data_IF_219520120374
#
_entry.id   IF_219520120374
#
_cell.length_a   1.000
_cell.length_b   1.000
_cell.length_c   1.000
_cell.angle_alpha   90.00
_cell.angle_beta   90.00
_cell.angle_gamma   90.00
#
_symmetry.space_group_name_H-M   'P 1'
#
loop_
_entity.id
_entity.type
_entity.pdbx_description
1 polymer ?
#
# COMPACT_ATOMS: atom_id res chain seq x y z
N UNK A 1 -27.95 -25.60 13.24
CA UNK A 1 -27.12 -25.20 12.22
C UNK A 1 -25.81 -24.69 11.74
N UNK A 2 -25.01 -25.40 11.18
CA UNK A 2 -23.11 -25.31 10.69
C UNK A 2 -23.53 -24.17 10.20
N UNK A 3 -22.64 -23.08 10.38
CA UNK A 3 -22.41 -21.85 9.53
C UNK A 3 -21.84 -22.27 7.91
N UNK A 4 -22.37 -21.71 7.22
CA UNK A 4 -21.95 -22.02 5.73
C UNK A 4 -19.86 -21.68 5.48
N UNK A 5 -19.71 -23.27 5.02
CA UNK A 5 -18.43 -22.95 5.10
C UNK A 5 -17.83 -22.30 4.02
N UNK A 6 -17.12 -21.15 4.46
CA UNK A 6 -16.61 -19.39 3.39
C UNK A 6 -16.00 -20.36 2.33
N UNK A 7 -16.21 -19.65 1.21
CA UNK A 7 -15.64 -20.32 -0.48
C UNK A 7 -14.34 -19.65 -0.07
N UNK A 8 -13.26 -20.46 -0.36
CA UNK A 8 -12.25 -20.25 -0.64
C UNK A 8 -12.00 -19.55 -2.14
N UNK A 9 -11.70 -18.80 -2.40
CA UNK A 9 -11.23 -18.05 -3.29
C UNK A 9 -9.31 -17.99 -3.90
N UNK A 10 -8.85 -18.12 -4.66
CA UNK A 10 -7.60 -17.68 -4.91
C UNK A 10 -7.55 -17.03 -6.76
N UNK A 11 -6.82 -15.92 -6.37
CA UNK A 11 -6.40 -15.22 -7.98
C UNK A 11 -4.86 -15.82 -8.11
N UNK A 12 -5.10 -16.94 -9.65
CA UNK A 12 -3.67 -17.05 -10.29
C UNK A 12 -3.19 -15.80 -11.02
N UNK A 13 -2.00 -14.99 -11.36
CA UNK A 13 -1.75 -14.16 -11.72
C UNK A 13 -0.62 -14.60 -12.46
N UNK A 14 -0.45 -14.33 -13.42
CA UNK A 14 1.04 -14.38 -14.72
C UNK A 14 1.71 -13.16 -15.40
N UNK A 15 2.91 -13.06 -15.52
CA UNK A 15 3.23 -12.13 -16.40
C UNK A 15 5.54 -12.19 -16.12
N UNK A 16 5.58 -10.98 -16.85
CA UNK A 16 6.81 -11.10 -16.82
C UNK A 16 7.05 -10.03 -15.45
N UNK A 17 7.75 -10.67 -14.60
CA UNK A 17 8.17 -9.56 -13.23
C UNK A 17 8.97 -8.02 -13.75
N UNK A 18 8.31 -7.09 -13.07
CA UNK A 18 8.80 -5.71 -13.38
C UNK A 18 9.62 -5.36 -13.32
N UNK A 19 10.05 -5.86 -11.52
CA UNK A 19 11.16 -5.23 -10.57
C UNK A 19 12.15 -6.02 -10.47
N UNK A 20 12.22 -7.36 -11.14
CA UNK A 20 13.53 -8.49 -11.33
C UNK A 20 13.97 -9.22 -12.27
N UNK A 21 14.90 -9.07 -12.59
CA UNK A 21 15.69 -9.80 -13.54
C UNK A 21 16.81 -10.95 -13.26
N UNK A 22 17.22 -11.36 -13.91
CA UNK A 22 18.56 -12.38 -14.06
C UNK A 22 19.45 -11.21 -14.55
N UNK A 23 20.98 -12.06 -14.28
CA UNK A 23 22.01 -11.03 -14.94
C UNK A 23 23.55 -11.92 -14.70
N UNK A 24 23.76 -12.53 -15.51
CA UNK A 24 25.22 -13.05 -15.90
C UNK A 24 26.23 -12.80 -14.42
N UNK A 25 26.63 -12.13 -14.32
CA UNK A 25 27.72 -11.63 -13.25
C UNK A 25 26.73 -11.21 -12.00
N UNK A 26 25.67 -10.40 -12.30
CA UNK A 26 25.16 -10.20 -10.44
C UNK A 26 24.46 -11.13 -9.83
N UNK A 27 23.85 -12.00 -10.89
CA UNK A 27 22.84 -12.90 -10.26
C UNK A 27 21.26 -12.36 -10.69
N UNK A 28 20.26 -12.18 -9.34
CA UNK A 28 19.08 -11.66 -9.31
C UNK A 28 19.55 -10.18 -9.47
N UNK A 29 19.08 -9.40 -10.25
CA UNK A 29 19.43 -7.91 -9.80
C UNK A 29 17.65 -7.30 -9.79
N UNK A 30 17.17 -6.33 -8.72
CA UNK A 30 16.32 -5.43 -8.60
C UNK A 30 16.41 -4.47 -9.22
N UNK A 31 15.24 -3.42 -10.06
CA UNK A 31 14.99 -2.64 -10.71
C UNK A 31 14.02 -1.86 -9.96
N UNK A 32 14.38 -1.04 -9.18
CA UNK A 32 13.44 0.02 -8.66
C UNK A 32 12.29 0.63 -9.50
N UNK A 33 12.99 1.51 -10.60
CA UNK A 33 11.70 1.96 -11.04
C UNK A 33 11.81 1.47 -12.96
N UNK A 34 10.58 1.05 -12.95
CA UNK A 34 10.42 -0.18 -13.93
C UNK A 34 11.17 0.57 -15.36
N UNK A 35 11.56 -0.58 -16.27
CA UNK A 35 12.55 -0.25 -17.13
C UNK A 35 12.24 -1.40 -18.40
N UNK A 36 11.90 -0.67 -19.91
CA UNK A 36 11.53 -2.09 -20.43
C UNK A 36 12.80 -3.01 -20.81
N UNK A 37 11.84 -4.19 -21.18
CA UNK A 37 12.59 -5.44 -21.68
C UNK A 37 13.78 -5.37 -22.81
N UNK A 38 13.28 -4.24 -23.78
CA UNK A 38 14.50 -3.58 -24.51
C UNK A 38 15.66 -2.87 -23.52
N UNK A 39 15.12 -1.94 -23.05
CA UNK A 39 16.43 -1.23 -22.25
C UNK A 39 17.17 -1.98 -21.52
N UNK A 40 16.34 -2.51 -20.52
CA UNK A 40 17.02 -3.85 -19.47
C UNK A 40 18.25 -4.52 -20.35
N UNK A 41 17.74 -5.41 -21.33
CA UNK A 41 19.28 -5.95 -22.37
C UNK A 41 20.51 -5.00 -22.28
N UNK A 42 20.55 -3.62 -22.71
CA UNK A 42 21.52 -2.73 -22.19
C UNK A 42 22.16 -3.24 -21.17
N UNK A 43 21.71 -3.35 -20.45
CA UNK A 43 22.16 -3.48 -18.93
C UNK A 43 22.72 -5.32 -18.58
N UNK A 44 22.12 -5.78 -19.68
CA UNK A 44 22.48 -7.22 -19.68
C UNK A 44 21.35 -7.97 -18.79
N UNK A 45 20.73 -7.18 -18.69
CA UNK A 45 19.46 -8.06 -17.91
C UNK A 45 18.47 -8.59 -18.29
N UNK A 46 18.49 -10.27 -17.87
CA UNK A 46 17.12 -11.37 -18.53
C UNK A 46 15.78 -11.55 -17.83
N UNK A 47 14.71 -10.99 -18.65
CA UNK A 47 13.16 -10.89 -17.98
C UNK A 47 12.88 -12.42 -16.83
N UNK A 48 12.24 -12.53 -15.83
CA UNK A 48 12.10 -13.17 -14.86
C UNK A 48 10.36 -13.39 -15.45
N UNK A 49 10.12 -14.85 -15.49
CA UNK A 49 8.62 -14.82 -15.37
C UNK A 49 8.10 -14.78 -13.94
N UNK A 50 7.01 -14.05 -13.49
CA UNK A 50 6.28 -14.33 -12.04
C UNK A 50 4.70 -14.82 -12.40
N UNK A 51 5.20 -16.16 -11.21
CA UNK A 51 3.88 -17.00 -10.54
C UNK A 51 3.08 -16.36 -9.82
N UNK A 52 2.01 -15.51 -9.65
CA UNK A 52 1.88 -15.68 -8.34
C UNK A 52 0.25 -15.78 -7.85
N UNK A 53 0.59 -16.67 -7.14
CA UNK A 53 -1.27 -17.08 -6.19
C UNK A 53 -1.72 -16.34 -4.76
N UNK A 54 -2.67 -15.62 -4.94
CA UNK A 54 -3.04 -14.47 -3.98
C UNK A 54 -4.48 -14.24 -3.45
N UNK A 55 -4.85 -14.22 -2.20
CA UNK A 55 -5.69 -14.44 -1.70
C UNK A 55 -6.65 -13.29 -1.33
N UNK A 56 -7.80 -12.60 -1.97
CA UNK A 56 -8.33 -11.71 -2.12
C UNK A 56 -8.41 -11.21 -1.30
N UNK A 57 -8.79 -9.89 -0.60
CA UNK A 57 -8.51 -9.06 0.48
C UNK A 57 -7.88 -9.35 1.15
N UNK A 58 -7.08 -9.90 1.25
CA UNK A 58 -5.77 -10.15 2.04
C UNK A 58 -4.30 -10.08 1.77
N UNK A 59 -2.93 -9.71 1.94
CA UNK A 59 -1.89 -9.54 1.82
C UNK A 59 -1.33 -10.89 1.64
N UNK A 60 -2.01 -12.05 1.71
CA UNK A 60 -1.34 -13.35 1.52
C UNK A 60 -0.49 -13.38 -0.09
N UNK A 61 0.46 -13.48 -0.53
CA UNK A 61 0.79 -13.59 -1.97
C UNK A 61 1.95 -14.45 -2.07
N UNK A 62 1.56 -15.61 -2.74
CA UNK A 62 2.64 -16.66 -2.61
C UNK A 62 3.30 -16.34 -4.25
N UNK A 63 5.05 -16.81 -4.43
CA UNK A 63 5.13 -16.32 -5.42
C UNK A 63 6.00 -17.32 -5.95
N UNK A 64 6.25 -17.91 -7.48
CA UNK A 64 7.07 -18.73 -8.20
C UNK A 64 8.07 -17.58 -9.02
N UNK A 65 8.67 -18.12 -9.69
CA UNK A 65 9.92 -17.38 -10.11
C UNK A 65 10.08 -18.47 -11.56
N UNK A 66 10.15 -17.78 -12.91
CA UNK A 66 11.01 -18.41 -13.85
C UNK A 66 11.56 -17.92 -14.90
N UNK A 67 12.24 -18.92 -16.02
CA UNK A 67 12.96 -18.23 -17.02
C UNK A 67 11.67 -18.03 -18.43
N UNK A 68 11.73 -17.46 -19.41
CA UNK A 68 10.74 -16.93 -20.03
C UNK A 68 11.18 -18.15 -21.50
N UNK A 69 12.54 -18.57 -21.22
CA UNK A 69 12.92 -19.49 -22.25
C UNK A 69 12.67 -21.20 -21.68
N UNK A 70 12.09 -21.22 -20.29
CA UNK A 70 12.08 -22.84 -19.81
C UNK A 70 10.70 -22.18 -18.97
N UNK A 71 9.52 -21.94 -19.46
CA UNK A 71 8.27 -21.92 -18.52
C UNK A 71 8.00 -22.78 -17.91
N UNK A 72 7.39 -22.72 -16.85
CA UNK A 72 7.29 -24.06 -16.00
C UNK A 72 5.21 -24.47 -16.28
N UNK A 73 4.70 -25.52 -16.11
CA UNK A 73 3.12 -25.55 -16.03
C UNK A 73 2.86 -24.82 -15.47
N UNK A 74 1.66 -24.42 -15.37
CA UNK A 74 0.80 -23.35 -14.29
C UNK A 74 -0.13 -24.59 -13.28
N UNK A 75 -0.19 -25.23 -13.95
CA UNK A 75 -0.68 -26.59 -12.67
C UNK A 75 0.20 -27.43 -11.81
N UNK A 76 2.11 -27.34 -12.35
CA UNK A 76 2.93 -27.31 -11.08
C UNK A 76 3.00 -26.08 -10.34
N UNK A 77 3.02 -25.14 -11.00
CA UNK A 77 3.10 -23.77 -10.02
C UNK A 77 1.90 -23.75 -9.03
N UNK A 78 0.49 -23.85 -9.26
CA UNK A 78 -0.34 -24.12 -8.52
C UNK A 78 -0.26 -25.43 -7.11
N UNK A 79 -0.05 -26.21 -8.04
CA UNK A 79 0.46 -27.54 -6.64
C UNK A 79 1.31 -26.96 -5.60
N UNK A 80 2.36 -26.39 -6.21
CA UNK A 80 3.67 -26.00 -5.65
C UNK A 80 3.24 -25.16 -4.58
N UNK A 81 2.70 -24.11 -4.84
CA UNK A 81 1.86 -23.05 -4.23
C UNK A 81 0.94 -23.78 -2.73
N UNK A 82 0.29 -24.29 -2.95
CA UNK A 82 -0.55 -24.69 -2.07
C UNK A 82 -0.42 -26.13 -1.44
N UNK A 83 1.13 -26.41 -1.64
CA UNK A 83 2.23 -27.91 -1.12
C UNK A 83 2.62 -26.82 -0.15
N UNK A 84 3.65 -25.68 -0.56
CA UNK A 84 4.52 -25.16 -0.01
C UNK A 84 4.48 -23.93 0.65
N UNK A 85 2.91 -23.24 0.62
CA UNK A 85 2.53 -22.33 1.13
C UNK A 85 0.87 -22.14 2.07
N UNK A 86 1.56 -22.78 3.57
CA UNK A 86 0.68 -22.62 4.65
C UNK A 86 -0.68 -21.55 4.60
N UNK A 87 0.07 -20.23 4.43
CA UNK A 87 -0.82 -19.16 4.45
C UNK A 87 -1.85 -19.00 3.63
N UNK A 88 -1.98 -19.63 2.56
CA UNK A 88 -3.04 -20.37 1.30
C UNK A 88 -4.36 -20.89 1.95
N UNK A 89 -3.57 -22.28 2.68
CA UNK A 89 -3.89 -22.77 3.45
C UNK A 89 -4.74 -24.01 2.35
N UNK A 90 -4.21 -24.58 1.37
CA UNK A 90 -4.57 -25.37 0.55
C UNK A 90 -5.30 -25.04 -1.01
N UNK A 91 -6.13 -25.87 -1.22
CA UNK A 91 -6.27 -25.78 -2.69
C UNK A 91 -7.81 -25.35 -2.45
N UNK A 92 -8.27 -24.03 -3.45
CA UNK A 92 -9.13 -22.93 -3.30
C UNK A 92 -10.66 -23.90 -3.90
N UNK A 93 -11.53 -23.61 -3.23
CA UNK A 93 -12.99 -23.98 -4.40
C UNK A 93 -13.35 -22.84 -5.53
N UNK A 94 -12.68 -21.67 -5.64
CA UNK A 94 -12.79 -21.25 -7.00
C UNK A 94 -11.67 -20.89 -7.35
N UNK A 95 -10.93 -20.80 -8.52
CA UNK A 95 -9.66 -20.18 -9.08
C UNK A 95 -10.25 -19.24 -10.16
N UNK A 96 -9.43 -18.15 -10.06
CA UNK A 96 -9.88 -16.87 -10.49
C UNK A 96 -8.43 -16.88 -11.57
N UNK A 97 -8.62 -16.72 -12.87
CA UNK A 97 -7.92 -15.89 -13.94
C UNK A 97 -8.09 -15.27 -14.89
N UNK A 98 -7.45 -14.37 -15.63
CA UNK A 98 -7.32 -13.28 -16.41
C UNK A 98 -8.24 -13.86 -17.94
N UNK A 99 -8.82 -13.59 -18.81
CA UNK A 99 -8.97 -13.52 -20.10
C UNK A 99 -8.50 -14.04 -20.90
N UNK A 100 -6.85 -13.02 -20.40
CA UNK A 100 -5.53 -13.95 -21.42
C UNK A 100 -5.07 -15.07 -20.92
N UNK A 101 -4.80 -15.58 -19.68
CA UNK A 101 -4.40 -16.30 -19.15
C UNK A 101 -5.66 -17.85 -19.46
N UNK A 102 -6.96 -17.29 -19.26
CA UNK A 102 -7.62 -18.59 -19.91
C UNK A 102 -7.43 -18.78 -21.43
N UNK A 103 -7.11 -17.95 -22.27
CA UNK A 103 -7.26 -18.21 -23.27
C UNK A 103 -6.04 -19.19 -23.97
N UNK A 104 -4.47 -17.92 -23.03
CA UNK A 104 -3.64 -19.19 -23.01
C UNK A 104 -3.79 -20.56 -22.49
N UNK A 105 -4.69 -21.13 -21.62
CA UNK A 105 -4.40 -22.15 -21.19
C UNK A 105 -6.15 -23.19 -20.89
N UNK A 106 -5.87 -23.40 -22.37
CA UNK A 106 -7.99 -24.35 -22.26
C UNK A 106 -8.25 -25.17 -21.52
N UNK A 107 -7.08 -25.99 -21.00
CA UNK A 107 -7.53 -27.54 -20.42
C UNK A 107 -7.30 -26.88 -19.09
N UNK A 108 -7.44 -26.10 -18.45
CA UNK A 108 -6.94 -24.84 -16.90
C UNK A 108 -8.19 -25.49 -16.31
N UNK A 109 -9.37 -24.88 -16.79
CA UNK A 109 -10.92 -25.10 -16.56
C UNK A 109 -10.96 -26.79 -16.32
N UNK A 110 -11.19 -27.69 -17.27
CA UNK A 110 -11.55 -29.33 -17.30
C UNK A 110 -11.01 -29.86 -16.40
N UNK A 111 -9.31 -29.79 -15.92
CA UNK A 111 -8.87 -30.20 -15.66
C UNK A 111 -8.96 -30.26 -14.11
N UNK A 112 -9.26 -28.80 -13.49
CA UNK A 112 -8.89 -28.46 -12.13
C UNK A 112 -10.72 -28.77 -11.84
N UNK A 113 -11.91 -28.89 -12.54
CA UNK A 113 -13.26 -28.64 -12.28
C UNK A 113 -12.95 -30.50 -11.99
N UNK A 114 -12.31 -31.24 -12.47
CA UNK A 114 -12.23 -32.44 -12.42
C UNK A 114 -11.93 -33.02 -10.63
N UNK A 115 -11.40 -32.36 -9.96
CA UNK A 115 -11.05 -31.88 -9.03
C UNK A 115 -11.71 -30.89 -7.36
N UNK A 116 -12.87 -30.91 -8.46
CA UNK A 116 -13.70 -29.56 -7.38
C UNK A 116 -13.25 -28.00 -7.44
N UNK A 117 -12.55 -28.02 -8.09
CA UNK A 117 -12.10 -26.67 -7.70
C UNK A 117 -12.53 -26.07 -9.37
N UNK A 118 -13.70 -24.62 -9.32
CA UNK A 118 -14.26 -24.14 -10.10
C UNK A 118 -13.35 -23.10 -10.89
N UNK A 119 -13.16 -23.07 -11.85
CA UNK A 119 -12.20 -22.16 -12.83
C UNK A 119 -13.15 -20.98 -12.98
N UNK A 120 -12.83 -19.57 -12.68
CA UNK A 120 -13.64 -18.61 -13.19
C UNK A 120 -12.64 -17.40 -13.72
N UNK A 121 -13.30 -17.01 -15.00
CA UNK A 121 -12.32 -15.76 -15.77
C UNK A 121 -12.70 -15.09 -15.37
N UNK A 122 -12.14 -14.14 -14.72
CA UNK A 122 -12.69 -12.69 -14.48
C UNK A 122 -12.97 -11.47 -16.32
N UNK A 123 -13.94 -10.91 -15.46
CA UNK A 123 -14.36 -9.71 -16.81
C UNK A 123 -13.50 -8.68 -17.03
N UNK A 124 -13.48 -8.56 -18.02
CA UNK A 124 -12.31 -7.68 -19.31
C UNK A 124 -12.54 -6.31 -18.18
N UNK A 125 -13.48 -5.89 -17.39
CA UNK A 125 -13.21 -4.58 -16.51
C UNK A 125 -13.15 -5.13 -14.94
N UNK A 126 -12.73 -6.31 -14.59
CA UNK A 126 -12.49 -6.55 -13.27
C UNK A 126 -11.53 -6.03 -12.48
N UNK A 127 -11.98 -4.60 -12.11
CA UNK A 127 -10.57 -3.99 -11.22
C UNK A 127 -9.87 -4.82 -10.34
N UNK A 128 -10.60 -5.45 -9.44
CA UNK A 128 -9.75 -6.50 -8.57
C UNK A 128 -9.02 -7.39 -8.53
N UNK A 129 -8.75 -8.10 -9.95
CA UNK A 129 -7.79 -8.89 -10.73
C UNK A 129 -6.82 -7.72 -11.11
N UNK A 130 -7.20 -6.93 -11.55
CA UNK A 130 -6.04 -6.37 -12.00
C UNK A 130 -5.11 -5.53 -10.80
N UNK A 131 -5.66 -5.17 -9.68
CA UNK A 131 -5.25 -4.90 -8.49
C UNK A 131 -4.21 -5.91 -7.91
N UNK A 132 -4.43 -7.94 -8.07
CA UNK A 132 -4.00 -8.24 -7.38
C UNK A 132 -2.64 -8.37 -8.23
N UNK A 133 -2.72 -8.38 -9.39
CA UNK A 133 -1.24 -8.20 -10.52
C UNK A 133 -0.40 -7.51 -10.36
N UNK A 134 -0.87 -6.17 -10.02
CA UNK A 134 -0.13 -4.93 -9.77
C UNK A 134 0.69 -5.44 -8.07
N UNK A 135 -0.43 -5.93 -7.13
CA UNK A 135 0.25 -6.24 -5.71
C UNK A 135 0.97 -7.00 -5.88
N UNK A 136 1.09 -8.48 -6.51
CA UNK A 136 1.99 -9.29 -6.76
C UNK A 136 3.26 -8.72 -7.75
N UNK A 137 3.40 -7.68 -8.59
CA UNK A 137 4.46 -7.22 -8.98
C UNK A 137 5.14 -6.49 -7.86
N UNK A 138 3.86 -5.38 -7.36
CA UNK A 138 4.80 -4.62 -6.59
C UNK A 138 5.60 -5.23 -5.06
N UNK A 139 5.18 -6.64 -4.66
CA UNK A 139 5.55 -7.08 -3.73
C UNK A 139 6.87 -8.17 -4.05
N UNK A 140 7.08 -8.08 -5.16
CA UNK A 140 8.63 -8.48 -5.46
C UNK A 140 9.16 -7.63 -5.41
N UNK A 141 9.44 -6.18 -5.75
CA UNK A 141 10.33 -5.38 -5.34
C UNK A 141 10.33 -5.51 -3.71
N UNK A 142 9.66 -5.79 -2.51
CA UNK A 142 9.93 -5.68 -1.61
C UNK A 142 11.10 -6.93 -1.38
N UNK A 143 11.16 -7.88 -2.15
CA UNK A 143 12.09 -9.22 -1.90
C UNK A 143 13.51 -8.44 -2.11
N UNK A 144 14.03 -7.28 -2.52
CA UNK A 144 15.18 -6.48 -2.90
C UNK A 144 15.16 -6.11 -1.35
N UNK A 145 14.62 -5.49 -0.83
CA UNK A 145 14.41 -4.65 0.73
C UNK A 145 14.60 -5.33 1.76
N UNK A 146 13.94 -6.95 1.76
CA UNK A 146 13.63 -7.58 2.96
C UNK A 146 15.31 -7.65 3.97
N UNK A 147 15.09 -7.22 5.00
CA UNK A 147 16.41 -7.36 5.84
C UNK A 147 16.64 -8.32 6.42
N UNK A 148 17.42 -8.43 6.63
CA UNK A 148 18.52 -9.95 7.98
C UNK A 148 18.34 -11.28 7.45
N UNK A 149 19.20 -11.27 5.92
CA UNK A 149 19.74 -12.45 5.59
C UNK A 149 20.79 -11.80 4.53
N UNK A 150 22.29 -12.14 4.89
CA UNK A 150 23.38 -12.01 4.14
C UNK A 150 23.68 -12.96 3.23
N UNK A 151 22.23 -13.50 2.53
CA UNK A 151 22.73 -14.69 1.42
C UNK A 151 22.16 -13.12 0.02
N UNK A 152 23.58 -13.44 -0.79
CA UNK A 152 23.09 -12.94 -2.41
C UNK A 152 22.36 -13.51 -2.76
N UNK A 153 20.84 -13.49 -3.39
CA UNK A 153 20.56 -13.70 -4.00
C UNK A 153 20.70 -14.09 -5.92
N UNK A 154 21.28 -15.52 -6.16
CA UNK A 154 21.92 -15.47 -7.26
C UNK A 154 21.12 -16.44 -8.39
N UNK A 155 20.05 -17.49 -7.42
CA UNK A 155 19.05 -18.00 -8.99
C UNK A 155 17.84 -17.93 -8.39
N UNK A 156 17.06 -18.04 -9.06
CA UNK A 156 15.56 -17.94 -9.10
C UNK A 156 14.97 -18.97 -7.66
N UNK A 157 15.61 -19.68 -7.74
CA UNK A 157 15.34 -20.93 -6.66
C UNK A 157 15.33 -20.41 -5.13
N UNK A 158 16.58 -19.44 -5.15
CA UNK A 158 16.92 -18.54 -3.84
C UNK A 158 15.91 -17.46 -3.83
N UNK A 159 15.59 -16.66 -4.60
CA UNK A 159 14.71 -15.61 -4.66
C UNK A 159 13.78 -16.51 -4.14
N UNK A 160 12.63 -17.44 -4.60
CA UNK A 160 11.80 -18.05 -4.23
C UNK A 160 11.46 -18.20 -3.04
N UNK A 161 12.71 -18.79 -2.87
CA UNK A 161 12.95 -19.12 -1.07
C UNK A 161 13.03 -18.12 0.00
N UNK A 162 13.32 -16.93 -0.10
CA UNK A 162 13.08 -15.44 0.16
C UNK A 162 11.91 -15.16 -0.11
N UNK A 163 10.83 -15.47 -0.58
CA UNK A 163 9.64 -14.54 -1.05
C UNK A 163 8.71 -15.53 -0.04
N UNK A 164 9.06 -17.08 0.55
CA UNK A 164 8.33 -17.79 1.19
C UNK A 164 8.51 -17.38 2.22
N UNK A 165 10.10 -16.86 3.23
CA UNK A 165 10.61 -16.39 4.21
C UNK A 165 9.52 -15.18 4.42
N UNK A 166 9.77 -14.25 3.62
CA UNK A 166 9.41 -13.03 3.77
C UNK A 166 8.03 -13.14 4.13
N UNK A 167 6.84 -13.52 3.70
CA UNK A 167 5.65 -14.02 3.61
C UNK A 167 5.40 -14.25 5.13
N UNK A 168 6.60 -15.70 5.05
CA UNK A 168 6.11 -15.80 6.85
C UNK A 168 6.39 -15.18 8.06
N UNK A 169 7.57 -14.21 7.44
CA UNK A 169 7.47 -13.10 8.56
C UNK A 169 6.85 -12.38 9.11
N UNK A 170 5.92 -12.03 8.15
CA UNK A 170 4.89 -11.18 7.61
C UNK A 170 3.42 -11.86 8.54
N UNK A 171 3.66 -12.85 8.44
CA UNK A 171 2.76 -13.58 9.37
C UNK A 171 3.23 -13.61 10.82
N UNK A 172 4.63 -13.98 11.26
CA UNK A 172 4.51 -14.01 12.61
C UNK A 172 4.70 -12.42 13.00
N UNK A 173 4.67 -11.86 12.31
CA UNK A 173 5.15 -10.03 13.00
C UNK A 173 3.92 -9.70 13.03
N UNK A 174 2.47 -10.21 12.15
CA UNK A 174 1.33 -9.87 12.25
C UNK A 174 1.46 -7.78 11.42
N UNK A 175 2.29 -8.15 10.46
CA UNK A 175 2.49 -6.37 9.97
C UNK A 175 1.43 -6.27 9.39
N UNK A 176 -0.28 -7.40 8.84
CA UNK A 176 -1.28 -6.96 8.63
C UNK A 176 -2.11 -6.17 9.44
N UNK A 177 -1.94 -6.32 10.34
CA UNK A 177 -2.19 -5.79 11.59
C UNK A 177 -2.40 -4.11 11.87
N UNK A 178 -1.78 -3.54 10.70
CA UNK A 178 -1.28 -1.85 10.35
C UNK A 178 -2.08 -1.43 9.02
N UNK A 179 -2.68 -2.63 8.42
CA UNK A 179 -3.63 -1.93 7.58
C UNK A 179 -5.40 -2.13 8.00
N UNK A 180 -6.17 -1.19 7.60
CA UNK A 180 -7.12 -1.11 7.94
C UNK A 180 -7.88 -2.23 7.84
N UNK A 181 -9.17 -2.00 9.14
CA UNK A 181 -10.12 -2.99 9.58
C UNK A 181 -10.34 -4.52 9.28
N UNK A 182 -11.26 -3.98 7.81
CA UNK A 182 -11.27 -4.85 6.72
C UNK A 182 -10.44 -5.53 5.92
N UNK A 183 -9.19 -5.40 6.19
CA UNK A 183 -8.36 -6.09 5.20
C UNK A 183 -7.79 -7.19 6.68
N UNK A 184 -7.58 -6.82 8.25
CA UNK A 184 -7.28 -7.34 9.43
C UNK A 184 -8.05 -8.50 9.48
N UNK A 185 -9.62 -7.83 9.53
CA UNK A 185 -10.77 -8.81 9.33
C UNK A 185 -10.49 -10.25 8.84
N UNK A 186 -10.50 -9.56 7.03
CA UNK A 186 -10.40 -10.69 6.01
C UNK A 186 -8.96 -12.12 6.62
N UNK A 187 -7.68 -10.87 6.76
CA UNK A 187 -6.78 -12.15 6.86
C UNK A 187 -7.06 -12.57 8.25
N UNK A 188 -7.33 -12.33 8.93
CA UNK A 188 -7.77 -13.50 10.14
C UNK A 188 -8.79 -14.46 9.95
N UNK A 189 -9.81 -13.59 9.20
CA UNK A 189 -11.31 -14.81 8.86
C UNK A 189 -10.54 -16.02 7.87
N UNK A 190 -9.46 -15.66 6.92
CA UNK A 190 -8.57 -16.30 6.45
C UNK A 190 -8.10 -17.18 6.97
N UNK A 191 -7.12 -16.63 7.89
CA UNK A 191 -6.54 -17.55 8.41
C UNK A 191 -6.44 -18.59 9.69
N UNK A 192 -7.94 -18.40 10.29
CA UNK A 192 -8.63 -19.23 10.81
C UNK A 192 -9.15 -20.40 9.82
N UNK A 193 -9.45 -20.81 8.80
CA UNK A 193 -10.11 -22.12 7.75
C UNK A 193 -9.03 -22.79 8.22
N UNK A 194 -8.99 -24.42 8.13
CA UNK A 194 -8.29 -25.47 8.14
C UNK A 194 -7.55 -25.45 6.97
N UNK A 195 -6.06 -26.25 7.04
CA UNK A 195 -6.14 -26.44 5.99
C UNK A 195 -5.70 -27.36 5.40
N UNK A 196 -6.11 -27.73 3.78
CA UNK A 196 -6.43 -28.36 3.21
C UNK A 196 -5.22 -29.00 2.10
N UNK A 197 -5.42 -30.42 2.82
CA UNK A 197 -3.76 -30.98 2.30
C UNK A 197 -3.73 -31.26 0.64
N UNK A 198 -3.24 -31.06 -0.09
CA UNK A 198 -3.16 -31.40 -1.27
C UNK A 198 -2.36 -32.84 -1.28
N UNK A 199 -2.90 -33.60 -1.32
CA UNK A 199 -2.34 -34.89 -1.10
C UNK A 199 -3.44 -36.12 -1.92
N UNK A 200 -4.86 -36.07 -2.19
CA UNK A 200 -5.75 -37.07 -3.39
C UNK A 200 -5.93 -36.29 -4.39
N UNK A 201 -5.00 -35.41 -5.50
CA UNK A 201 -5.34 -35.11 -6.57
C UNK A 201 -3.97 -35.78 -7.39
N UNK A 202 -4.87 -37.10 -8.12
CA UNK A 202 -3.75 -37.80 -9.02
C UNK A 202 -3.72 -37.06 -10.47
N UNK A 203 -2.68 -36.25 -10.90
CA UNK A 203 -3.10 -35.35 -11.94
C UNK A 203 -1.93 -35.96 -12.82
N UNK A 204 -2.34 -36.08 -14.11
CA UNK A 204 -1.34 -36.79 -15.22
C UNK A 204 -0.08 -36.57 -15.53
N UNK A 205 0.45 -37.05 -16.26
CA UNK A 205 2.16 -36.27 -16.59
C UNK A 205 1.59 -34.95 -16.72
N UNK A 206 3.24 -34.12 -15.99
CA UNK A 206 3.48 -32.77 -16.43
C UNK A 206 3.99 -32.48 -17.80
N UNK A 207 2.49 -31.78 -18.57
CA UNK A 207 2.97 -31.09 -19.87
C UNK A 207 3.07 -30.37 -19.90
N UNK A 208 3.34 -29.62 -20.31
CA UNK A 208 3.59 -27.44 -20.61
C UNK A 208 1.67 -27.04 -20.82
N UNK A 209 0.97 -26.96 -20.36
CA UNK A 209 -0.20 -26.21 -20.19
C UNK A 209 -0.54 -25.15 -21.18
N UNK A 210 0.24 -24.36 -21.09
CA UNK A 210 -0.05 -22.81 -21.67
C UNK A 210 1.34 -22.40 -22.47
N UNK A 211 0.55 -21.05 -23.24
CA UNK A 211 1.82 -20.39 -24.06
C UNK A 211 1.91 -18.80 -23.89
N UNK A 212 3.02 -18.65 -23.79
CA UNK A 212 2.91 -16.98 -23.36
C UNK A 212 2.83 -16.00 -24.59
N UNK A 213 2.27 -14.78 -24.18
CA UNK A 213 2.22 -13.93 -24.95
C UNK A 213 2.11 -12.37 -24.56
N UNK A 214 2.42 -11.53 -25.27
CA UNK A 214 2.35 -10.24 -25.04
C UNK A 214 1.69 -9.36 -24.27
N UNK A 215 0.76 -10.20 -23.91
CA UNK A 215 -0.17 -9.52 -22.68
C UNK A 215 1.26 -9.57 -21.27
N UNK A 216 1.72 -10.44 -21.04
CA UNK A 216 3.04 -10.49 -19.92
C UNK A 216 3.76 -9.34 -19.14
N UNK A 217 4.26 -8.43 -20.89
CA UNK A 217 4.78 -7.44 -20.38
C UNK A 217 3.84 -6.19 -20.56
N UNK A 218 2.61 -6.79 -20.78
CA UNK A 218 1.73 -5.43 -20.43
C UNK A 218 1.90 -4.20 -20.22
N UNK A 219 2.35 -4.13 -18.99
CA UNK A 219 3.41 -2.67 -18.09
C UNK A 219 4.14 -1.91 -18.65
N UNK A 220 5.25 -2.57 -19.84
CA UNK A 220 5.77 -1.67 -20.26
C UNK A 220 4.98 -0.47 -21.47
N UNK A 221 3.78 -0.70 -21.62
CA UNK A 221 3.24 -0.04 -22.72
C UNK A 221 3.06 1.56 -22.25
N UNK A 222 3.56 2.00 -20.47
CA UNK A 222 3.05 3.43 -20.09
C UNK A 222 4.18 3.69 -19.57
N UNK A 223 5.59 3.26 -19.40
CA UNK A 223 7.27 3.74 -19.24
C UNK A 223 7.41 5.02 -19.45
N UNK A 224 8.25 5.52 -18.50
CA UNK A 224 8.91 7.02 -18.87
C UNK A 224 10.81 6.62 -20.60
N UNK A 225 10.35 7.04 -20.38
CA UNK A 225 11.82 7.43 -21.49
C UNK A 225 12.84 6.78 -20.75
N UNK A 226 14.02 5.90 -20.94
CA UNK A 226 14.83 5.49 -20.38
C UNK A 226 15.82 6.41 -20.24
N UNK A 227 16.53 6.15 -19.24
CA UNK A 227 17.65 7.30 -18.62
C UNK A 227 18.74 6.29 -18.14
N UNK A 228 19.98 6.98 -18.16
CA UNK A 228 21.28 6.30 -17.53
C UNK A 228 21.05 6.08 -16.04
N UNK A 229 21.71 4.56 -15.67
CA UNK A 229 21.42 3.89 -14.60
C UNK A 229 22.76 2.99 -13.87
N UNK A 230 22.70 2.52 -12.72
CA UNK A 230 24.48 2.25 -12.21
C UNK A 230 23.95 0.88 -11.65
N UNK A 231 24.28 -0.21 -11.21
CA UNK A 231 24.41 -1.27 -10.20
C UNK A 231 24.87 -0.80 -8.93
N UNK A 232 24.13 -0.86 -8.24
CA UNK A 232 24.59 -0.79 -6.43
C UNK A 232 24.56 -2.28 -5.91
N UNK A 233 25.03 -2.52 -4.88
CA UNK A 233 24.89 -3.60 -4.01
C UNK A 233 24.92 -3.00 -2.76
N UNK A 234 23.61 -3.70 -2.09
CA UNK A 234 23.11 -3.44 -0.61
C UNK A 234 24.20 -4.13 0.51
N UNK A 235 24.38 -4.03 1.59
CA UNK A 235 24.95 -4.37 2.60
C UNK A 235 24.41 -5.62 2.61
N UNK A 236 23.36 -6.15 2.67
CA UNK A 236 23.01 -7.29 2.27
C UNK A 236 23.37 -8.31 0.83
N UNK A 237 24.01 -7.67 0.41
CA UNK A 237 24.70 -8.09 -0.91
C UNK A 237 23.61 -8.51 -2.22
N UNK A 238 22.15 -7.94 -2.07
CA UNK A 238 21.13 -8.03 -3.02
C UNK A 238 21.99 -6.42 -4.29
N UNK A 239 21.41 -6.82 -4.99
CA UNK A 239 22.31 -6.24 -6.30
C UNK A 239 21.15 -5.18 -7.29
N UNK A 240 20.77 -4.06 -7.20
CA UNK A 240 19.98 -3.15 -7.19
C UNK A 240 20.20 -2.28 -8.76
N UNK A 241 19.69 -1.69 -9.89
CA UNK A 241 19.69 -0.80 -10.68
C UNK A 241 19.33 0.18 -10.76
N UNK A 242 19.50 1.44 -10.12
CA UNK A 242 18.99 2.51 -10.06
C UNK A 242 19.79 3.56 -11.32
N UNK A 243 18.48 5.12 -11.18
CA UNK A 243 19.27 6.31 -11.70
C UNK A 243 20.52 6.64 -11.34
N UNK A 244 21.52 6.79 -12.31
CA UNK A 244 22.63 7.82 -12.04
C UNK A 244 21.83 9.12 -11.49
N UNK A 245 22.30 9.09 -10.54
CA UNK A 245 22.01 11.00 -9.89
C UNK A 245 23.30 11.46 -9.73
N UNK A 246 23.71 12.35 -10.53
CA UNK A 246 25.03 13.56 -9.85
C UNK A 246 25.58 13.20 -8.60
N UNK A 247 26.14 12.46 -8.15
CA UNK A 247 26.95 12.64 -7.26
C UNK A 247 25.98 12.44 -5.49
N UNK A 248 25.81 11.42 -5.23
CA UNK A 248 25.34 11.31 -4.10
C UNK A 248 25.14 9.75 -3.68
N UNK A 249 25.87 9.28 -2.39
CA UNK A 249 25.88 7.96 -1.96
C UNK A 249 24.70 7.69 -1.54
N UNK A 250 23.96 6.67 -2.40
CA UNK A 250 22.61 5.87 -1.81
C UNK A 250 23.24 5.10 -0.83
N UNK A 251 23.06 5.63 0.59
CA UNK A 251 22.83 4.81 1.59
C UNK A 251 21.86 3.25 1.50
N UNK A 252 21.87 2.28 1.24
CA UNK A 252 20.94 1.44 0.58
C UNK A 252 20.43 0.57 1.83
N UNK A 253 21.26 0.68 3.48
CA UNK A 253 20.31 0.59 4.42
C UNK A 253 19.17 0.74 5.18
N UNK A 254 18.71 2.09 4.18
CA UNK A 254 17.76 2.80 4.81
C UNK A 254 15.87 2.27 4.43
N UNK A 255 15.86 1.50 3.22
CA UNK A 255 14.75 1.14 2.76
C UNK A 255 13.53 0.52 3.44
N UNK A 256 13.31 1.07 5.02
CA UNK A 256 12.06 0.48 5.10
C UNK A 256 10.74 1.02 4.28
N UNK A 257 9.89 0.11 4.17
CA UNK A 257 8.49 0.22 3.40
C UNK A 257 8.57 2.21 3.32
N UNK A 258 8.29 2.42 2.51
CA UNK A 258 8.57 3.90 1.95
C UNK A 258 6.85 4.11 2.06
N UNK A 259 6.66 4.47 2.95
CA UNK A 259 5.00 4.69 3.46
C UNK A 259 4.69 5.69 3.10
N UNK A 260 5.63 7.33 3.28
CA UNK A 260 5.08 8.42 1.94
C UNK A 260 4.27 7.96 1.26
N UNK A 261 4.31 7.52 0.01
CA UNK A 261 3.00 7.77 -1.19
C UNK A 261 1.68 7.26 -0.42
N UNK A 262 2.03 6.26 0.65
CA UNK A 262 0.74 5.94 1.29
C UNK A 262 0.12 7.07 2.31
N UNK A 263 0.77 7.78 3.01
CA UNK A 263 0.41 8.46 3.46
C UNK A 263 0.10 9.83 3.18
N UNK A 264 0.59 10.41 2.06
CA UNK A 264 0.30 10.83 0.68
C UNK A 264 -0.98 11.02 -0.23
N UNK A 265 -1.28 9.78 -0.34
CA UNK A 265 -2.75 9.12 -0.98
C UNK A 265 -3.51 9.38 0.15
N UNK A 266 -3.59 9.14 1.34
CA UNK A 266 -4.75 9.57 2.28
C UNK A 266 -4.75 11.06 2.60
N UNK A 267 -3.58 12.07 2.97
CA UNK A 267 -3.81 12.76 3.27
C UNK A 267 -4.63 13.90 2.15
N UNK A 268 -3.89 13.85 0.61
CA UNK A 268 -4.10 14.67 -0.23
C UNK A 268 -5.38 15.25 -0.94
N UNK A 269 -6.57 14.36 -0.84
CA UNK A 269 -8.31 14.18 -1.38
C UNK A 269 -8.23 15.73 -0.14
N UNK A 270 -8.23 15.34 1.16
CA UNK A 270 -8.36 16.37 2.33
C UNK A 270 -7.42 17.51 2.71
N UNK A 271 -6.57 17.60 1.59
CA UNK A 271 -5.70 19.08 1.70
C UNK A 271 -6.55 19.87 1.41
N UNK A 272 -6.62 21.46 2.27
CA UNK A 272 -7.28 22.39 1.97
C UNK A 272 -7.26 23.36 0.54
N UNK A 273 -5.85 23.45 0.29
CA UNK A 273 -5.70 23.99 -0.81
C UNK A 273 -5.60 22.82 -2.19
N UNK A 274 -5.56 22.20 -1.82
CA UNK A 274 -5.47 21.12 -3.14
C UNK A 274 -4.20 20.51 -3.42
N UNK A 275 -3.88 19.15 -4.23
CA UNK A 275 -2.91 18.45 -4.35
C UNK A 275 -2.28 19.33 -5.25
N UNK A 276 -2.79 20.06 -6.37
CA UNK A 276 -1.62 20.87 -7.07
C UNK A 276 -0.92 22.08 -6.25
N UNK A 277 -1.74 22.28 -4.84
CA UNK A 277 -0.75 23.18 -4.22
C UNK A 277 0.45 22.66 -3.11
N UNK A 278 0.17 21.62 -2.82
CA UNK A 278 0.93 20.74 -2.15
C UNK A 278 2.23 20.62 -2.89
N UNK A 279 1.84 20.11 -4.08
CA UNK A 279 3.07 19.42 -5.15
C UNK A 279 3.82 21.37 -5.47
N UNK A 280 3.47 21.97 -5.47
CA UNK A 280 3.91 23.03 -6.02
C UNK A 280 5.03 23.87 -5.09
N UNK A 281 4.55 23.35 -3.71
CA UNK A 281 4.99 24.04 -2.02
C UNK A 281 6.31 22.94 -2.06
N UNK A 282 5.99 21.68 -2.51
CA UNK A 282 7.27 20.58 -2.57
C UNK A 282 8.47 21.16 -3.61
N UNK A 283 8.00 22.18 -4.66
CA UNK A 283 9.05 21.75 -5.96
C UNK A 283 8.62 21.08 -7.23
N UNK A 284 7.13 20.71 -6.85
CA UNK A 284 6.72 19.69 -7.90
C UNK A 284 5.83 20.46 -8.61
N UNK A 285 5.78 19.26 -9.73
CA UNK A 285 4.31 19.42 -10.77
C UNK A 285 3.55 18.21 -9.95
N UNK A 286 2.12 18.85 -10.29
CA UNK A 286 0.86 18.06 -9.92
C UNK A 286 1.52 16.78 -10.24
N UNK A 287 1.86 16.59 -11.54
CA UNK A 287 1.92 15.28 -11.92
C UNK A 287 2.90 14.31 -11.85
N UNK A 288 4.19 14.82 -11.62
CA UNK A 288 5.01 14.36 -10.46
C UNK A 288 4.52 13.97 -8.90
N UNK A 289 4.48 14.82 -8.43
CA UNK A 289 3.27 14.02 -7.06
C UNK A 289 2.55 12.98 -7.66
N UNK A 290 1.26 13.07 -8.31
CA UNK A 290 0.99 12.10 -8.52
C UNK A 290 1.25 10.58 -8.94
N UNK A 291 2.47 10.62 -9.74
CA UNK A 291 3.23 9.58 -10.65
C UNK A 291 4.59 9.19 -9.50
N UNK A 292 4.77 10.34 -8.34
CA UNK A 292 5.33 9.17 -7.05
C UNK A 292 4.23 8.34 -6.26
N UNK A 293 2.85 9.09 -5.87
CA UNK A 293 1.98 8.65 -4.96
C UNK A 293 1.82 7.26 -5.80
N UNK A 294 1.42 7.06 -7.24
CA UNK A 294 1.16 6.17 -7.74
C UNK A 294 2.14 5.11 -8.27
N UNK A 295 3.69 5.32 -7.34
CA UNK A 295 4.82 4.63 -7.60
C UNK A 295 4.87 4.27 -9.15
N UNK A 296 5.22 5.17 -9.68
CA UNK A 296 5.89 5.63 -11.28
C UNK A 296 6.70 6.11 -11.26
N UNK A 297 7.14 7.04 -10.37
CA UNK A 297 8.56 7.35 -10.60
C UNK A 297 8.97 8.47 -9.20
N UNK A 298 10.18 7.91 -8.46
CA UNK A 298 10.62 8.64 -7.62
C UNK A 298 11.10 9.80 -7.40
N UNK A 299 10.44 10.92 -6.57
CA UNK A 299 11.00 12.74 -6.00
C UNK A 299 12.18 12.60 -5.46
N UNK A 300 12.82 13.58 -5.89
CA UNK A 300 14.33 14.12 -5.43
C UNK A 300 14.26 14.21 -3.17
N UNK A 301 15.15 14.06 -3.04
CA UNK A 301 15.63 13.80 -1.42
C UNK A 301 15.10 15.20 -1.07
N UNK A 302 15.19 16.41 -1.44
CA UNK A 302 14.87 17.72 -0.97
C UNK A 302 12.92 17.75 -0.93
N UNK A 303 12.61 17.54 -2.21
CA UNK A 303 11.11 17.30 -2.13
C UNK A 303 10.23 16.60 -1.51
N UNK A 304 11.07 14.99 -1.20
CA UNK A 304 10.30 14.23 -0.35
C UNK A 304 10.67 14.88 1.15
N UNK A 305 11.70 15.95 1.17
CA UNK A 305 11.43 16.23 3.25
C UNK A 305 10.60 17.48 3.03
N UNK A 306 10.58 17.73 2.10
CA UNK A 306 9.71 19.21 2.07
C UNK A 306 7.96 18.70 1.72
N UNK A 307 8.12 17.48 1.19
CA UNK A 307 6.54 16.64 1.64
C UNK A 307 6.13 16.14 2.61
N UNK A 308 7.05 16.05 3.59
CA UNK A 308 7.17 15.31 4.69
C UNK A 308 6.98 16.17 5.90
N UNK A 309 7.37 17.15 5.81
CA UNK A 309 7.69 18.97 6.74
C UNK A 309 6.05 19.27 6.55
N UNK A 310 5.71 19.13 4.99
CA UNK A 310 4.68 19.88 5.12
C UNK A 310 3.18 19.41 5.65
N UNK A 311 3.34 17.94 5.49
CA UNK A 311 1.83 17.08 5.53
C UNK A 311 2.11 16.80 6.82
N UNK A 312 3.20 16.88 8.17
CA UNK A 312 3.81 16.40 8.99
C UNK A 312 3.68 14.66 9.45
N UNK A 313 4.78 14.40 8.15
CA UNK A 313 5.13 12.74 8.18
C UNK A 313 6.07 12.89 9.14
N UNK A 314 6.48 11.83 9.78
CA UNK A 314 7.46 11.88 10.81
C UNK A 314 8.16 10.26 10.57
N UNK A 315 9.27 9.94 10.99
CA UNK A 315 9.93 8.69 11.32
C UNK A 315 9.74 8.36 12.48
N UNK A 316 8.84 7.62 13.01
CA UNK A 316 8.60 6.47 14.04
C UNK A 316 9.77 6.10 14.46
N UNK A 317 9.72 5.43 15.99
CA UNK A 317 11.10 4.65 16.44
C UNK A 317 11.34 3.45 15.66
N UNK A 318 10.74 3.23 14.79
CA UNK A 318 10.63 1.39 14.09
C UNK A 318 11.43 1.82 13.02
N UNK A 319 11.44 3.61 12.75
CA UNK A 319 11.61 4.03 11.39
C UNK A 319 10.74 3.92 10.39
N UNK A 320 9.46 4.21 10.30
CA UNK A 320 8.47 4.13 9.56
C UNK A 320 7.85 5.71 9.63
N UNK A 321 7.83 5.91 8.26
CA UNK A 321 7.10 7.04 7.97
C UNK A 321 5.43 6.75 8.17
N UNK A 322 5.12 7.62 9.39
CA UNK A 322 3.74 7.84 9.85
C UNK A 322 3.44 9.32 9.54
N UNK A 323 1.81 9.72 9.93
CA UNK A 323 1.45 10.76 9.85
C UNK A 323 1.40 11.27 11.43
N UNK A 324 2.37 12.29 11.78
CA UNK A 324 2.70 12.38 13.07
C UNK A 324 1.69 13.76 13.44
N UNK A 325 1.27 14.35 12.53
CA UNK A 325 -0.49 15.48 12.72
C UNK A 325 0.51 16.73 12.49
N UNK A 326 -0.32 17.78 13.29
CA UNK A 326 0.16 19.11 13.57
C UNK A 326 -0.67 19.81 12.18
N UNK A 327 -1.82 19.31 11.28
CA UNK A 327 -2.35 19.92 10.53
C UNK A 327 -3.58 19.85 10.45
N UNK A 328 -4.09 21.12 9.51
CA UNK A 328 -5.56 21.83 9.51
C UNK A 328 -5.97 20.84 8.07
N UNK A 329 -7.02 20.35 8.15
CA UNK A 329 -7.77 19.60 7.05
C UNK A 329 -8.85 19.99 6.50
N UNK A 330 -9.26 19.41 5.63
CA UNK A 330 -10.89 19.97 5.16
C UNK A 330 -11.67 18.54 4.82
N UNK A 331 -12.42 18.33 4.99
CA UNK A 331 -13.06 16.95 4.78
C UNK A 331 -13.65 16.74 3.06
N UNK A 332 -12.74 15.93 2.36
CA UNK A 332 -13.33 15.69 0.19
C UNK A 332 -14.54 15.01 0.94
N UNK A 333 -14.28 14.19 -0.23
CA UNK A 333 -15.42 13.11 0.12
C UNK A 333 -15.60 12.55 1.28
N UNK A 334 -16.73 11.64 1.56
CA UNK A 334 -16.71 10.59 2.77
C UNK A 334 -15.84 9.52 2.91
N UNK A 335 -16.02 8.87 1.57
CA UNK A 335 -14.37 7.72 1.51
C UNK A 335 -13.29 8.35 1.70
N UNK A 336 -13.02 9.54 1.38
CA UNK A 336 -11.57 9.60 1.20
C UNK A 336 -11.03 10.40 2.86
N UNK A 337 -12.58 10.64 3.28
CA UNK A 337 -12.03 11.67 4.81
C UNK A 337 -12.28 10.50 5.98
N UNK A 338 -12.88 9.54 5.54
CA UNK A 338 -12.88 7.99 6.39
C UNK A 338 -11.90 7.60 6.71
N UNK A 339 -10.89 6.83 5.16
CA UNK A 339 -9.53 7.22 4.71
C UNK A 339 -9.14 7.61 5.52
N UNK A 340 -8.82 8.90 5.64
CA UNK A 340 -7.82 9.83 5.99
C UNK A 340 -7.88 9.60 7.63
N UNK A 341 -9.32 9.81 8.27
CA UNK A 341 -9.09 9.73 9.62
C UNK A 341 -8.82 8.26 10.04
N UNK A 342 -8.87 7.22 9.58
CA UNK A 342 -8.52 5.86 9.64
C UNK A 342 -6.87 5.67 9.67
N UNK A 343 -5.91 6.54 9.20
CA UNK A 343 -4.79 6.52 8.97
C UNK A 343 -4.22 7.36 10.20
N UNK A 344 -4.90 9.20 10.40
CA UNK A 344 -4.61 9.46 11.56
C UNK A 344 -4.74 9.11 12.73
N UNK A 345 -6.05 8.35 13.04
CA UNK A 345 -5.95 7.55 14.21
C UNK A 345 -5.19 6.07 14.81
N UNK A 346 -5.09 5.54 13.64
CA UNK A 346 -4.11 4.12 13.50
C UNK A 346 -5.73 3.36 13.79
N UNK A 347 -6.75 3.52 13.08
CA UNK A 347 -7.83 2.50 13.46
C UNK A 347 -8.42 2.67 14.56
N UNK A 348 -8.44 4.02 15.46
CA UNK A 348 -9.14 4.72 16.57
C UNK A 348 -8.15 4.57 17.46
N UNK A 349 -7.20 4.65 17.90
CA UNK A 349 -6.38 4.90 18.67
C UNK A 349 -6.22 6.39 19.08
N UNK A 350 -7.02 7.10 19.66
CA UNK A 350 -7.27 8.44 19.72
C UNK A 350 -6.76 8.53 21.37
N UNK A 351 -6.33 9.35 21.68
CA UNK A 351 -6.57 10.58 22.68
C UNK A 351 -7.50 11.24 23.06
N UNK A 352 -7.57 12.36 21.93
CA UNK A 352 -9.06 13.41 21.26
C UNK A 352 -9.50 12.66 20.15
N UNK A 353 -10.61 12.86 19.32
CA UNK A 353 -11.65 12.98 18.33
C UNK A 353 -13.10 13.25 18.87
N UNK A 354 -12.91 14.78 18.52
CA UNK A 354 -14.31 15.48 19.39
C UNK A 354 -14.46 16.69 18.21
N UNK A 355 -15.92 16.78 17.79
CA UNK A 355 -16.51 17.91 17.46
C UNK A 355 -16.60 19.42 18.66
N UNK A 356 -15.65 20.17 18.35
CA UNK A 356 -15.51 21.42 19.24
C UNK A 356 -16.89 22.47 19.13
N UNK A 357 -17.34 23.11 19.77
CA UNK A 357 -18.43 24.06 19.70
C UNK A 357 -17.94 25.24 20.86
N UNK A 358 -18.44 26.33 20.41
CA UNK A 358 -18.00 27.58 21.49
C UNK A 358 -19.23 27.53 22.45
N UNK A 359 -18.75 27.97 23.80
CA UNK A 359 -19.69 27.53 25.00
C UNK A 359 -20.69 28.90 25.00
N UNK A 360 -20.83 30.16 24.41
CA UNK A 360 -21.68 31.24 24.37
C UNK A 360 -21.48 31.80 23.49
N UNK A 361 -20.63 31.67 22.59
CA UNK A 361 -21.11 32.14 20.86
C UNK A 361 -21.68 31.83 19.83
N UNK A 362 -21.56 31.64 18.63
CA UNK A 362 -22.18 30.99 17.16
C UNK A 362 -21.19 30.71 17.16
N UNK A 363 -21.92 28.76 16.71
CA UNK A 363 -20.33 28.18 16.26
C UNK A 363 -20.20 28.69 14.54
N UNK A 364 -19.59 28.76 14.03
CA UNK A 364 -19.35 29.01 12.48
C UNK A 364 -20.14 28.39 11.40
N UNK A 365 -20.66 29.05 10.68
CA UNK A 365 -22.02 28.89 10.08
C UNK A 365 -21.53 27.76 8.63
N UNK A 366 -20.53 27.57 8.34
CA UNK A 366 -20.09 27.00 7.16
C UNK A 366 -19.38 25.85 7.39
N UNK A 367 -18.24 25.68 8.84
CA UNK A 367 -17.72 24.54 9.34
C UNK A 367 -17.92 23.91 10.77
N UNK A 368 -18.18 23.03 10.79
CA UNK A 368 -17.46 22.08 11.60
C UNK A 368 -16.21 21.68 12.38
N UNK A 369 -15.39 22.24 13.16
CA UNK A 369 -14.44 21.67 13.60
C UNK A 369 -14.03 20.23 14.38
N UNK A 370 -13.39 19.25 14.07
CA UNK A 370 -13.15 18.00 14.53
C UNK A 370 -12.05 18.46 15.30
N UNK A 371 -11.36 18.14 16.50
CA UNK A 371 -10.00 18.01 16.73
C UNK A 371 -9.80 16.26 17.11
N UNK A 372 -8.80 16.09 16.43
CA UNK A 372 -8.40 14.53 16.21
C UNK A 372 -7.02 14.36 16.69
N UNK A 373 -6.25 13.62 17.48
CA UNK A 373 -5.19 13.27 18.20
C UNK A 373 -5.30 11.68 18.71
N UNK A 374 -4.47 11.28 17.82
CA UNK A 374 -3.80 9.82 18.15
C UNK A 374 -2.65 9.92 19.41
N UNK A 375 -2.66 8.87 20.11
CA UNK A 375 -1.82 8.85 21.12
C UNK A 375 0.16 8.57 20.69
N UNK A 376 0.36 9.51 21.48
CA UNK A 376 1.90 9.91 20.93
C UNK A 376 1.83 10.68 19.32
N UNK A 377 1.21 11.55 19.03
CA UNK A 377 0.74 11.91 18.20
C UNK A 377 0.42 13.97 17.69
N UNK A 378 0.62 14.76 17.36
CA UNK A 378 -0.07 15.97 17.67
C UNK A 378 -1.01 15.81 16.51
N UNK A 379 -1.78 16.92 17.59
CA UNK A 379 -3.33 17.28 17.48
C UNK A 379 -3.55 18.04 15.84
N UNK A 380 -4.91 17.67 15.13
CA UNK A 380 -4.80 18.31 13.57
C UNK A 380 -6.08 18.63 14.12
N UNK A 381 -6.96 19.34 13.05
CA UNK A 381 -8.06 19.77 12.82
C UNK A 381 -8.32 19.78 11.46
N UNK A 382 -9.40 18.94 11.71
CA UNK A 382 -10.53 18.57 10.62
C UNK A 382 -11.62 19.01 10.26
N UNK A 383 -11.79 20.00 9.06
CA UNK A 383 -12.71 21.38 9.18
C UNK A 383 -13.83 20.97 7.99
N UNK A 384 -15.16 19.89 8.53
CA UNK A 384 -16.55 19.46 7.77
C UNK A 384 -17.41 20.27 7.39
N UNK A 385 -17.81 20.82 6.07
CA UNK A 385 -18.85 21.77 5.67
C UNK A 385 -20.41 21.30 6.39
N UNK A 386 -20.56 22.32 7.38
CA UNK A 386 -21.79 21.56 8.62
C UNK A 386 -22.86 20.90 7.51
N UNK A 387 -23.06 21.34 5.77
CA UNK A 387 -23.81 20.55 5.10
C UNK A 387 -22.97 19.80 3.89
N UNK A 388 -23.35 18.55 3.95
CA UNK A 388 -23.34 17.32 2.90
C UNK A 388 -22.99 16.14 3.51
N UNK A 389 -22.43 15.43 3.11
CA UNK A 389 -22.20 13.94 3.17
C UNK A 389 -21.80 13.31 4.31
N UNK A 390 -20.70 13.99 4.18
CA UNK A 390 -19.54 13.75 5.47
C UNK A 390 -20.32 14.56 6.80
N UNK A 391 -20.71 15.52 7.01
CA UNK A 391 -21.46 15.90 7.95
C UNK A 391 -22.63 15.19 8.44
N UNK A 392 -23.42 14.53 7.47
CA UNK A 392 -24.26 13.51 7.72
C UNK A 392 -24.28 12.25 8.33
N UNK A 393 -22.46 12.21 8.29
CA UNK A 393 -22.40 10.55 8.65
C UNK A 393 -21.42 10.69 9.64
N UNK A 394 -20.87 11.67 10.39
CA UNK A 394 -20.19 12.12 11.05
C UNK A 394 -20.72 11.67 12.78
N UNK A 395 -21.64 11.47 13.06
CA UNK A 395 -22.26 10.45 13.89
C UNK A 395 -23.12 8.41 13.58
N UNK A 396 -22.18 8.56 12.72
CA UNK A 396 -21.95 6.74 12.23
C UNK A 396 -21.19 6.45 12.44
N UNK A 397 -21.25 5.50 11.95
CA UNK A 397 -20.04 4.05 12.79
C UNK A 397 -18.39 4.00 11.98
N UNK A 398 -18.44 4.87 11.02
CA UNK A 398 -17.84 5.03 10.22
C UNK A 398 -16.08 5.99 10.74
N UNK A 399 -16.55 7.12 11.91
CA UNK A 399 -15.49 7.11 12.49
C UNK A 399 -15.21 6.75 13.89
N UNK A 400 -14.52 5.91 14.09
CA UNK A 400 -14.44 4.95 14.89
C UNK A 400 -13.98 5.39 16.18
N UNK A 401 -14.51 5.71 17.32
CA UNK A 401 -13.66 6.84 18.30
C UNK A 401 -14.15 8.16 18.20
N UNK A 402 -14.66 8.31 17.09
CA UNK A 402 -15.23 9.99 17.28
C UNK A 402 -15.88 10.23 18.80
N UNK A 403 -16.05 11.42 19.46
CA UNK A 403 -16.52 11.86 20.52
C UNK A 403 -17.19 12.58 20.03
N UNK A 404 -18.88 12.65 20.55
CA UNK A 404 -19.80 13.73 20.01
C UNK A 404 -19.68 15.29 19.78
N UNK A 405 -20.16 16.35 20.63
CA UNK A 405 -20.07 17.45 20.82
C UNK A 405 -19.08 18.14 21.95
N UNK A 406 -18.74 18.49 22.12
CA UNK A 406 -17.70 19.69 23.60
C UNK A 406 -17.67 21.00 23.84
N UNK A 407 -18.56 21.81 24.04
CA UNK A 407 -18.23 23.28 24.42
C UNK A 407 -16.67 23.34 25.10
N UNK A 408 -16.26 24.14 24.19
CA UNK A 408 -14.90 25.08 24.87
C UNK A 408 -15.10 26.84 25.01
N UNK A 409 -14.05 27.09 25.70
CA UNK A 409 -14.14 29.16 26.07
C UNK A 409 -13.81 28.98 24.66
N UNK A 410 -14.68 30.82 24.20
CA UNK A 410 -14.88 31.13 22.65
C UNK A 410 -13.70 31.61 22.37
N UNK A 411 -12.57 31.83 23.23
CA UNK A 411 -11.68 32.41 22.76
C UNK A 411 -10.40 31.52 22.24
N UNK A 412 -10.59 30.50 22.73
CA UNK A 412 -9.87 28.73 22.01
C UNK A 412 -10.63 28.84 20.46
N UNK A 413 -11.93 28.68 20.46
CA UNK A 413 -12.75 28.23 19.54
C UNK A 413 -12.58 29.27 18.35
N UNK A 414 -12.17 30.59 18.46
CA UNK A 414 -12.32 31.65 17.80
C UNK A 414 -10.78 31.12 17.16
N UNK A 415 -9.91 31.00 18.20
CA UNK A 415 -8.12 30.69 17.57
C UNK A 415 -8.17 29.92 16.60
N UNK A 416 -8.95 28.50 16.99
CA UNK A 416 -8.88 27.38 16.22
C UNK A 416 -9.81 27.86 15.02
N UNK A 417 -10.72 28.70 14.62
CA UNK A 417 -11.11 29.16 13.21
C UNK A 417 -10.23 30.15 12.80
N UNK A 418 -9.28 30.79 13.36
CA UNK A 418 -8.54 31.97 12.44
C UNK A 418 -7.41 31.53 12.34
N UNK A 419 -7.01 30.14 13.21
CA UNK A 419 -5.65 29.33 12.31
C UNK A 419 -6.06 28.28 11.43
N UNK A 420 -7.27 27.76 11.01
CA UNK A 420 -8.31 26.93 9.76
C UNK A 420 -7.99 28.56 9.05
N UNK A 421 -8.74 29.51 9.14
CA UNK A 421 -8.29 30.51 8.00
C UNK A 421 -7.13 30.64 7.46
N UNK A 422 -6.19 30.99 8.15
CA UNK A 422 -5.01 31.37 7.92
C UNK A 422 -4.52 30.11 6.87
N UNK A 423 -4.20 28.79 8.08
CA UNK A 423 -3.77 27.72 6.49
C UNK A 423 -4.75 27.49 5.71
N UNK A 424 -5.35 27.95 5.97
CA UNK A 424 -6.19 27.32 4.32
C UNK A 424 -5.66 28.84 3.29
N UNK A 425 -4.81 29.85 3.37
CA UNK A 425 -4.58 30.82 2.59
C UNK A 425 -3.48 30.41 1.81
N UNK A 426 -2.09 29.61 2.26
CA UNK A 426 -1.23 29.29 2.05
C UNK A 426 -0.62 27.76 2.39
N UNK A 427 -0.66 26.66 0.90
CA UNK A 427 -0.03 25.32 2.08
C UNK A 427 1.29 25.90 2.99
N UNK A 428 2.13 26.27 2.50
CA UNK A 428 3.55 26.55 3.45
C UNK A 428 3.17 26.91 4.74
N UNK A 429 1.53 27.50 5.05
CA UNK A 429 1.35 27.86 6.04
C UNK A 429 0.66 27.08 7.34
N UNK A 430 0.29 25.61 6.98
CA UNK A 430 -0.78 25.09 7.17
C UNK A 430 -0.48 24.58 8.45
N UNK A 431 0.82 23.60 8.31
CA UNK A 431 1.28 22.97 9.77
C UNK A 431 2.00 24.01 10.68
N UNK A 432 2.71 25.10 10.16
CA UNK A 432 3.41 26.40 11.10
C UNK A 432 2.22 26.62 11.79
N UNK A 433 0.71 27.50 11.17
CA UNK A 433 -0.57 28.01 12.19
C UNK A 433 -0.81 27.24 12.77
N UNK A 434 -1.19 25.70 12.94
CA UNK A 434 -1.57 24.56 13.50
C UNK A 434 -0.62 24.84 14.96
N UNK A 435 0.95 24.34 14.36
CA UNK A 435 1.85 24.49 16.01
C UNK A 435 1.93 25.45 16.59
N UNK A 436 1.90 26.99 15.95
CA UNK A 436 1.81 27.93 16.96
C UNK A 436 0.08 27.99 17.47
N UNK A 437 -0.97 27.56 17.26
CA UNK A 437 -1.77 27.25 18.15
C UNK A 437 -1.94 26.63 19.11
N UNK A 438 -1.34 25.93 18.88
CA UNK A 438 -0.88 24.56 19.63
C UNK A 438 -0.12 24.76 21.19
N UNK A 439 0.87 25.66 20.50
CA UNK A 439 2.06 25.97 20.99
C UNK A 439 1.92 27.28 22.19
N UNK A 440 0.83 27.47 21.73
CA UNK A 440 0.30 28.74 22.83
C UNK A 440 -0.97 28.09 23.91
N UNK A 441 -1.77 26.86 22.77
CA UNK A 441 -3.15 26.80 23.45
C UNK A 441 -3.18 25.28 24.47
N UNK A 442 -2.69 24.38 24.06
CA UNK A 442 -2.55 22.97 24.43
C UNK A 442 -3.04 22.75 25.14
N UNK A 443 -2.34 23.47 26.28
CA UNK A 443 -2.74 23.07 28.11
C UNK A 443 -4.03 23.43 28.54
N UNK A 444 -4.80 24.78 28.22
CA UNK A 444 -5.63 25.04 28.05
C UNK A 444 -6.61 24.47 27.57
N UNK A 445 -6.47 23.68 26.38
CA UNK A 445 -7.53 23.56 25.28
C UNK A 445 -7.55 21.92 26.28
N UNK A 446 -6.61 21.23 26.38
CA UNK A 446 -7.31 19.64 26.83
C UNK A 446 -7.57 19.34 28.13
N UNK A 447 -7.32 20.64 28.86
CA UNK A 447 -8.16 20.66 30.43
C UNK A 447 -9.87 20.94 30.11
N UNK A 448 -10.40 21.39 28.80
CA UNK A 448 -11.63 21.34 28.57
C UNK A 448 -12.42 19.90 27.88
N UNK A 449 -11.13 19.09 26.97
CA UNK A 449 -11.83 18.33 26.75
C UNK A 449 -11.87 16.87 27.06
N UNK A 450 -12.95 15.99 26.79
CA UNK A 450 -13.48 15.06 28.00
C UNK A 450 -12.09 14.13 28.29
N UNK A 451 -11.26 13.76 28.68
CA UNK A 451 -10.64 13.01 29.18
C UNK A 451 -11.08 11.13 29.29
N UNK A 452 -10.60 10.79 27.78
CA UNK A 452 -11.00 9.23 27.41
C UNK A 452 -9.59 8.30 28.29
N UNK A 453 -10.16 7.89 29.49
CA UNK A 453 -9.47 7.01 30.64
C UNK A 453 -10.60 6.56 31.32
#
# INVERSE_FOLDING_TARGET
MTPPVPVRTHLLSVGIARHVFTHQQHGIVFVRDAITLHDARAYGLQPVVLYAVSVPGTPIIWHGFGSPDALQSLRGQLIEAWRSCPQLRGYPDVLRISHQLAASCQRLQTEFAAHGIKVEVAASNDHKFSAALRSAQNSTLQLGWSLGQSMPQRTLAQLQKNAAHVLTMHEDLRSWRIGGAALVEATRAHLALPVRPFTNIELGPESMDWSSGPWMSAWERNLPPERERSFHTNDDGKVWLFFKEPDEHIDASSAQFDMLPGCLSAILPCWPNGAASLARAAGLTLKKLQWFIADRQAIDQQARHRLMTLVGIEMNAHREEKLAGGCILTAGSLRATVRLYDELTHGGDVTYAIEILPVSGLADPSWRYVLIEACGCLMNVLMVPRVGDVSAHLDAAHFINLSGQCDIPDALYTGIVGACGRACIDTARNRSEMMAYLQQNYDRLVQHLPSRW
#
